data_IF_228825951215
#
_entry.id   IF_228825951215
#
_cell.length_a   1.000
_cell.length_b   1.000
_cell.length_c   1.000
_cell.angle_alpha   90.00
_cell.angle_beta   90.00
_cell.angle_gamma   90.00
#
_symmetry.space_group_name_H-M   'P 1'
#
loop_
_entity.id
_entity.type
_entity.pdbx_description
1 polymer ?
#
# COMPACT_ATOMS: atom_id res chain seq x y z
N UNK A 1 8.35 -16.11 19.71
CA UNK A 1 10.06 -16.26 19.29
C UNK A 1 9.57 -17.06 17.80
N UNK A 2 9.44 -16.49 16.63
CA UNK A 2 9.59 -16.85 15.07
C UNK A 2 10.51 -17.09 14.02
N UNK A 3 10.95 -18.62 14.04
CA UNK A 3 12.16 -18.26 13.44
C UNK A 3 12.49 -17.85 11.90
N UNK A 4 12.42 -17.05 12.09
CA UNK A 4 12.84 -15.89 10.12
C UNK A 4 13.37 -17.33 9.34
N UNK A 5 12.54 -17.47 8.18
CA UNK A 5 13.04 -18.41 7.09
C UNK A 5 14.31 -17.83 6.73
N UNK A 6 15.22 -18.15 6.45
CA UNK A 6 16.96 -18.12 6.10
C UNK A 6 17.09 -18.21 4.58
N UNK A 7 17.61 -18.01 3.50
CA UNK A 7 17.71 -18.66 1.95
C UNK A 7 18.60 -19.69 2.48
N UNK A 8 18.85 -20.67 1.31
CA UNK A 8 19.45 -21.44 1.45
C UNK A 8 21.21 -21.58 1.91
N UNK A 9 21.79 -20.04 1.47
CA UNK A 9 23.10 -19.51 2.19
C UNK A 9 23.15 -18.97 3.21
N UNK A 10 22.12 -19.23 3.99
CA UNK A 10 22.01 -18.25 5.74
C UNK A 10 21.85 -17.21 5.40
N UNK A 11 21.34 -16.41 4.49
CA UNK A 11 21.19 -14.32 4.26
C UNK A 11 19.89 -14.32 4.60
N UNK A 12 19.43 -13.30 5.04
CA UNK A 12 17.85 -12.69 5.28
C UNK A 12 17.41 -12.55 4.28
N UNK A 13 16.20 -13.35 3.65
CA UNK A 13 15.38 -13.19 2.56
C UNK A 13 15.13 -11.43 2.54
N UNK A 14 15.76 -11.04 1.38
CA UNK A 14 15.07 -9.80 1.04
C UNK A 14 14.28 -9.75 -0.40
N UNK A 15 13.36 -8.90 -0.46
CA UNK A 15 12.45 -8.71 -1.66
C UNK A 15 13.05 -8.66 -2.85
N UNK A 16 12.51 -8.48 -3.89
CA UNK A 16 13.00 -8.56 -5.00
C UNK A 16 13.74 -7.16 -5.75
N UNK A 17 13.67 -6.28 -4.68
CA UNK A 17 14.36 -4.93 -4.81
C UNK A 17 15.68 -5.01 -3.69
N UNK A 18 15.63 -5.81 -2.31
CA UNK A 18 16.95 -5.78 -1.87
C UNK A 18 16.52 -5.03 -0.79
N UNK A 19 15.24 -4.59 -0.20
CA UNK A 19 14.75 -4.96 1.21
C UNK A 19 14.96 -5.63 2.68
N UNK A 20 15.32 -5.28 3.83
CA UNK A 20 15.40 -6.48 4.53
C UNK A 20 14.21 -6.78 5.64
N UNK A 21 13.69 -5.59 5.27
CA UNK A 21 12.14 -5.58 6.14
C UNK A 21 11.02 -4.95 5.57
N UNK A 22 9.99 -5.43 4.61
CA UNK A 22 8.73 -4.55 4.60
C UNK A 22 7.38 -5.12 5.72
N UNK A 23 6.76 -3.46 5.99
CA UNK A 23 5.88 -3.57 6.43
C UNK A 23 4.45 -2.86 5.73
N UNK A 24 3.75 -3.54 5.63
CA UNK A 24 2.39 -3.13 5.43
C UNK A 24 1.29 -3.09 6.10
N UNK A 25 0.76 -1.80 5.83
CA UNK A 25 -0.20 -1.54 7.07
C UNK A 25 -1.73 -1.08 6.35
N UNK A 26 -2.44 -1.19 6.96
CA UNK A 26 -3.85 -1.50 6.25
C UNK A 26 -4.77 -1.51 7.27
N UNK A 27 -6.03 -1.64 7.49
CA UNK A 27 -7.39 -1.96 8.15
C UNK A 27 -8.16 -3.22 7.82
N UNK A 28 -7.84 -3.82 6.45
CA UNK A 28 -9.12 -4.27 6.13
C UNK A 28 -8.35 -6.21 5.85
N UNK A 29 -8.78 -7.17 7.17
CA UNK A 29 -8.29 -8.09 7.55
C UNK A 29 -7.31 -8.92 6.21
N UNK A 30 -9.03 -9.04 5.06
CA UNK A 30 -8.52 -9.70 3.87
C UNK A 30 -7.32 -9.04 3.33
N UNK A 31 -6.90 -8.11 3.07
CA UNK A 31 -5.47 -7.44 2.28
C UNK A 31 -4.30 -7.86 2.99
N UNK A 32 -4.54 -7.66 4.49
CA UNK A 32 -3.68 -7.93 5.34
C UNK A 32 -3.40 -9.72 5.06
N UNK A 33 -4.06 -10.37 5.08
CA UNK A 33 -4.11 -12.03 5.01
C UNK A 33 -3.61 -12.08 3.49
N UNK A 34 -3.97 -11.20 2.60
CA UNK A 34 -3.14 -11.60 1.15
C UNK A 34 -1.77 -11.29 1.58
N UNK A 35 -1.47 -9.88 2.11
CA UNK A 35 0.39 -10.00 1.91
C UNK A 35 0.91 -10.88 3.05
N UNK A 36 0.59 -11.44 3.84
CA UNK A 36 1.23 -12.76 4.83
C UNK A 36 1.24 -13.69 3.92
N UNK A 37 0.39 -14.15 3.44
CA UNK A 37 0.37 -15.11 2.34
C UNK A 37 1.15 -15.37 1.16
N UNK A 38 0.98 -14.36 0.30
CA UNK A 38 1.21 -14.08 -0.86
C UNK A 38 2.67 -13.39 -1.16
N UNK A 39 3.24 -12.27 0.03
CA UNK A 39 4.04 -11.51 -0.44
C UNK A 39 5.27 -12.00 0.70
N UNK A 40 5.15 -12.53 2.05
CA UNK A 40 5.61 -12.34 3.15
C UNK A 40 6.35 -11.14 3.52
N UNK A 41 5.34 -10.56 3.55
CA UNK A 41 6.11 -8.95 4.51
C UNK A 41 5.13 -9.42 5.77
N UNK A 42 6.07 -7.93 6.60
CA UNK A 42 4.86 -7.72 7.52
C UNK A 42 3.65 -7.27 7.57
N UNK A 43 2.71 -7.59 8.76
CA UNK A 43 1.30 -6.63 8.61
C UNK A 43 1.77 -5.83 9.81
N UNK A 44 0.46 -4.60 9.56
CA UNK A 44 0.16 -3.95 10.84
C UNK A 44 -1.13 -3.43 10.32
N UNK A 45 -2.22 -3.87 11.73
CA UNK A 45 -3.64 -3.04 12.01
C UNK A 45 -3.71 -1.99 12.56
N UNK A 46 -3.93 -1.27 11.62
CA UNK A 46 -3.66 0.90 12.68
C UNK A 46 -5.29 0.97 12.95
N UNK A 47 -6.01 0.04 13.31
CA UNK A 47 -7.21 -0.10 13.97
C UNK A 47 -7.11 -0.60 15.42
N UNK A 48 -6.06 -1.24 15.58
CA UNK A 48 -5.52 -1.96 16.66
C UNK A 48 -4.24 -1.67 17.00
N UNK A 49 -3.26 -0.80 16.62
CA UNK A 49 -2.30 -0.46 17.16
C UNK A 49 -1.51 0.68 16.63
N UNK A 50 -0.49 1.79 17.50
CA UNK A 50 -0.12 2.99 16.92
C UNK A 50 0.63 2.60 15.99
N UNK A 51 0.59 3.01 14.23
CA UNK A 51 1.41 2.88 13.53
C UNK A 51 2.88 3.79 13.98
N UNK A 52 2.83 4.64 14.64
CA UNK A 52 4.10 5.43 14.56
C UNK A 52 4.94 4.55 15.99
N UNK A 53 4.09 4.15 17.08
CA UNK A 53 5.02 3.60 17.75
C UNK A 53 5.22 2.33 17.10
N UNK A 54 4.55 1.48 16.67
CA UNK A 54 5.10 0.00 16.16
C UNK A 54 6.04 0.09 15.31
N UNK A 55 6.51 1.30 14.25
CA UNK A 55 7.22 1.32 13.24
C UNK A 55 8.28 1.60 14.06
N UNK A 56 8.53 2.42 14.83
CA UNK A 56 9.43 2.76 15.88
C UNK A 56 10.14 1.90 16.19
N UNK A 57 9.35 0.72 17.74
CA UNK A 57 9.66 -0.35 18.06
C UNK A 57 10.66 -1.56 17.19
N UNK A 58 9.63 -1.42 16.28
CA UNK A 58 10.20 -2.30 14.82
C UNK A 58 11.71 -1.68 13.75
N UNK A 59 11.78 -0.75 14.50
CA UNK A 59 12.84 -0.20 13.50
C UNK A 59 14.29 0.44 14.95
N UNK A 60 14.16 -0.24 15.97
CA UNK A 60 14.85 0.23 16.80
C UNK A 60 14.64 2.00 17.05
N UNK A 61 13.70 2.37 16.93
CA UNK A 61 13.44 4.14 17.42
C UNK A 61 13.84 5.00 16.30
N UNK A 62 14.13 4.65 15.32
CA UNK A 62 14.49 5.28 13.98
C UNK A 62 13.42 5.46 12.81
N UNK A 63 12.76 4.46 12.66
CA UNK A 63 11.51 5.14 11.62
C UNK A 63 12.34 3.99 10.12
N UNK A 64 10.84 3.72 9.50
CA UNK A 64 11.81 2.70 8.11
C UNK A 64 12.75 4.31 7.51
N UNK A 65 13.78 3.72 6.64
CA UNK A 65 14.28 4.17 5.41
C UNK A 65 13.89 4.50 4.76
N UNK A 66 12.63 3.86 3.95
CA UNK A 66 11.73 4.54 2.99
C UNK A 66 10.25 4.24 3.47
N UNK A 67 9.23 5.60 2.85
CA UNK A 67 7.92 5.10 3.06
C UNK A 67 7.31 5.07 2.09
N UNK A 68 6.30 4.75 1.59
CA UNK A 68 5.42 4.45 0.74
C UNK A 68 3.78 4.91 1.03
N UNK A 69 3.50 5.90 0.20
CA UNK A 69 2.35 6.51 0.51
C UNK A 69 1.53 5.91 -0.65
N UNK A 70 0.35 4.93 -0.02
CA UNK A 70 -0.35 4.36 -1.42
C UNK A 70 -1.80 4.47 -1.08
N UNK A 71 -2.63 5.53 -1.10
CA UNK A 71 -3.66 5.28 -0.38
C UNK A 71 -4.59 6.49 -0.78
N UNK A 72 -3.92 7.80 -0.76
CA UNK A 72 -4.15 8.91 -1.44
C UNK A 72 -5.78 9.57 -0.93
N UNK A 73 -6.68 10.06 -1.57
CA UNK A 73 -7.72 11.02 -1.11
C UNK A 73 -8.81 10.38 -0.36
N UNK A 74 -8.47 8.79 -0.19
CA UNK A 74 -10.12 8.36 0.61
C UNK A 74 -9.29 8.02 1.79
N UNK A 75 -8.03 8.41 2.33
CA UNK A 75 -7.47 7.68 3.71
C UNK A 75 -8.35 7.95 4.72
N UNK A 76 -8.06 6.41 5.29
CA UNK A 76 -9.28 6.42 6.82
C UNK A 76 -8.35 6.29 7.40
N UNK A 77 -9.14 7.30 9.20
CA UNK A 77 -8.48 7.01 10.34
C UNK A 77 -9.08 6.63 10.97
N UNK A 78 -8.47 6.42 12.82
CA UNK A 78 -9.36 6.00 13.60
C UNK A 78 -9.32 7.54 14.97
N UNK A 79 -8.76 8.74 14.55
CA UNK A 79 -8.55 10.22 15.45
C UNK A 79 -8.99 10.90 14.95
N UNK A 80 -8.64 12.08 15.60
CA UNK A 80 -9.84 13.63 15.58
C UNK A 80 -9.33 14.11 14.49
N UNK A 81 -8.07 14.35 13.85
CA UNK A 81 -7.76 14.62 12.42
C UNK A 81 -8.35 13.98 11.17
N UNK A 82 -8.94 12.85 11.47
CA UNK A 82 -9.78 11.55 10.83
C UNK A 82 -11.49 11.88 10.62
N UNK A 83 -12.11 12.58 11.92
CA UNK A 83 -12.74 13.73 12.02
C UNK A 83 -12.93 14.84 11.33
N UNK A 84 -12.27 15.71 11.67
CA UNK A 84 -11.97 17.10 10.92
C UNK A 84 -11.73 16.86 9.03
N UNK A 85 -10.80 15.89 9.02
CA UNK A 85 -10.67 15.42 7.71
C UNK A 85 -12.08 15.43 6.87
N UNK A 86 -13.04 14.08 7.84
CA UNK A 86 -14.19 13.77 7.12
C UNK A 86 -15.19 14.45 7.19
N UNK A 87 -15.42 15.80 8.13
CA UNK A 87 -16.32 16.62 7.85
C UNK A 87 -16.58 17.97 7.01
N UNK A 88 -14.65 18.44 6.60
CA UNK A 88 -14.78 19.13 5.17
C UNK A 88 -14.78 18.62 4.32
N UNK A 89 -14.47 17.35 3.85
CA UNK A 89 -14.70 16.79 2.80
C UNK A 89 -16.30 16.76 2.66
N UNK A 90 -16.67 16.06 3.49
CA UNK A 90 -18.19 16.11 3.25
C UNK A 90 -18.87 17.81 3.35
N UNK A 91 -18.39 18.46 3.83
CA UNK A 91 -18.73 20.11 3.30
C UNK A 91 -18.35 20.54 1.94
N UNK A 92 -17.32 20.07 1.48
CA UNK A 92 -16.65 20.29 -0.20
C UNK A 92 -15.78 21.41 0.63
N UNK A 93 -15.28 21.49 1.87
CA UNK A 93 -14.09 22.37 2.13
C UNK A 93 -12.84 22.13 1.92
N UNK A 94 -12.29 20.85 1.26
CA UNK A 94 -11.11 19.71 1.15
C UNK A 94 -11.44 18.41 0.49
N UNK A 95 -10.97 18.61 -0.63
CA UNK A 95 -10.72 17.33 -1.55
C UNK A 95 -10.43 16.05 -1.18
N UNK A 96 -9.63 16.11 -0.33
CA UNK A 96 -8.10 15.12 -0.04
C UNK A 96 -8.53 14.86 1.59
N UNK A 97 -8.24 14.09 1.87
CA UNK A 97 -7.70 12.77 3.26
C UNK A 97 -6.30 12.54 3.45
N UNK A 98 -5.61 13.28 3.46
CA UNK A 98 -4.27 13.00 3.70
C UNK A 98 -3.13 12.33 4.75
N UNK A 99 -4.23 11.78 5.79
CA UNK A 99 -3.67 11.02 7.03
C UNK A 99 -2.55 10.02 6.78
N UNK A 100 -2.81 9.12 5.62
CA UNK A 100 -1.76 8.37 5.63
C UNK A 100 -0.44 8.71 5.46
N UNK A 101 -0.34 10.12 4.26
CA UNK A 101 0.77 11.21 4.15
C UNK A 101 1.21 11.59 5.23
N UNK A 102 0.66 12.50 6.06
CA UNK A 102 1.13 13.43 7.39
C UNK A 102 1.75 12.09 7.92
N UNK A 103 1.18 10.60 8.31
CA UNK A 103 1.44 9.70 8.98
C UNK A 103 3.25 8.92 8.70
N UNK A 104 3.06 9.29 7.35
CA UNK A 104 4.68 8.90 6.71
C UNK A 104 5.70 9.89 6.94
N UNK A 105 5.12 11.28 6.71
CA UNK A 105 6.09 11.85 7.08
C UNK A 105 6.69 12.13 8.56
N UNK A 106 5.87 11.69 9.43
CA UNK A 106 6.19 11.28 11.14
C UNK A 106 6.85 10.26 11.06
N UNK A 107 6.52 8.90 10.44
CA UNK A 107 7.20 7.74 10.56
C UNK A 107 8.66 7.53 10.17
N UNK A 108 8.83 8.04 9.00
CA UNK A 108 10.02 7.99 7.82
C UNK A 108 10.71 8.35 8.50
N UNK A 109 12.50 7.77 8.99
CA UNK A 109 13.69 8.28 9.26
C UNK A 109 14.15 9.52 8.97
N UNK A 110 14.80 10.16 9.78
CA UNK A 110 15.66 11.60 9.12
C UNK A 110 16.59 11.33 7.93
N UNK A 111 16.40 11.79 7.31
CA UNK A 111 16.78 11.23 5.69
C UNK A 111 16.76 10.61 4.98
N UNK A 112 15.65 9.85 5.50
CA UNK A 112 14.80 8.87 4.63
C UNK A 112 13.84 9.71 3.88
N UNK A 113 13.62 8.68 2.76
CA UNK A 113 12.76 8.96 1.19
C UNK A 113 11.22 8.40 1.72
N UNK A 114 10.09 9.48 1.39
CA UNK A 114 9.06 9.31 1.07
C UNK A 114 8.76 9.39 -0.32
N UNK A 115 7.84 8.24 -0.77
CA UNK A 115 7.57 7.91 -1.97
C UNK A 115 5.50 8.45 -2.12
N UNK A 116 5.08 8.92 -2.84
CA UNK A 116 3.84 9.57 -2.95
C UNK A 116 3.02 8.90 -4.06
N UNK A 117 2.65 7.55 -4.24
CA UNK A 117 1.76 7.02 -5.18
C UNK A 117 0.42 7.16 -5.40
N UNK A 118 -0.37 7.33 -4.23
CA UNK A 118 -1.93 7.78 -3.64
C UNK A 118 -2.02 9.02 -4.60
N UNK A 119 -3.15 8.95 -5.36
CA UNK A 119 -4.09 10.20 -5.79
C UNK A 119 -4.48 10.94 -5.20
N UNK A 120 -3.94 12.01 -5.08
CA UNK A 120 -4.21 13.61 -4.71
C UNK A 120 -5.07 14.47 -5.89
N UNK A 121 -6.22 14.44 -5.82
CA UNK A 121 -7.15 15.77 -6.51
C UNK A 121 -6.68 17.29 -6.67
N UNK A 122 -6.38 17.54 -4.96
CA UNK A 122 -5.84 19.20 -5.35
C UNK A 122 -5.16 19.52 -4.32
N UNK A 123 -5.02 20.64 -3.39
CA UNK A 123 -4.55 20.89 -2.23
C UNK A 123 -5.06 20.15 -1.10
N UNK A 124 -3.82 20.11 -0.53
CA UNK A 124 -3.47 19.48 1.12
C UNK A 124 -3.58 20.10 2.20
N UNK A 125 -4.20 19.73 3.29
CA UNK A 125 -4.42 20.68 4.09
C UNK A 125 -3.42 20.45 5.29
N UNK A 126 -2.85 20.95 6.44
CA UNK A 126 -2.14 20.93 7.34
C UNK A 126 -0.61 19.36 6.98
N UNK A 127 0.13 20.06 5.60
CA UNK A 127 0.89 19.17 5.55
C UNK A 127 1.91 19.37 6.37
N UNK A 128 2.74 18.49 7.20
CA UNK A 128 3.70 18.78 8.27
C UNK A 128 4.61 19.35 7.65
N UNK A 129 4.90 20.24 7.07
CA UNK A 129 6.19 20.66 6.65
C UNK A 129 7.53 20.98 7.07
N UNK A 130 7.40 21.64 8.00
CA UNK A 130 7.98 21.67 9.66
C UNK A 130 9.03 20.35 10.05
N UNK A 131 8.00 19.52 9.98
CA UNK A 131 8.59 17.66 10.21
C UNK A 131 9.42 17.81 9.17
N UNK A 132 8.73 17.92 7.81
CA UNK A 132 9.82 16.89 6.74
C UNK A 132 11.03 17.83 6.38
N UNK A 133 11.24 19.29 6.84
CA UNK A 133 12.33 19.83 6.70
C UNK A 133 13.22 19.32 7.89
N UNK A 134 12.90 19.36 8.95
CA UNK A 134 13.66 19.05 9.96
C UNK A 134 14.23 17.41 9.91
N UNK A 135 13.44 16.95 9.37
CA UNK A 135 13.84 14.86 8.85
C UNK A 135 14.42 15.38 7.49
N UNK A 136 14.94 16.10 7.03
CA UNK A 136 15.69 16.38 5.75
C UNK A 136 15.05 15.42 4.69
N UNK A 137 13.47 14.72 4.79
CA UNK A 137 13.16 14.11 3.43
C UNK A 137 12.91 14.27 2.45
N UNK A 138 13.53 13.25 1.53
CA UNK A 138 13.74 13.27 0.17
C UNK A 138 11.78 13.13 -0.38
N UNK A 139 11.48 13.87 -0.84
CA UNK A 139 9.68 13.67 -2.10
C UNK A 139 9.91 13.31 -2.84
N UNK A 140 9.09 12.42 -3.54
CA UNK A 140 8.91 11.93 -4.19
C UNK A 140 7.82 11.45 -4.98
N UNK A 141 6.64 12.17 -5.59
CA UNK A 141 5.71 11.79 -6.66
C UNK A 141 5.96 10.74 -7.66
N UNK A 142 4.68 10.11 -7.13
CA UNK A 142 5.28 8.85 -7.96
C UNK A 142 3.73 8.56 -8.82
N UNK A 143 3.38 8.97 -9.85
CA UNK A 143 2.79 8.67 -10.94
C UNK A 143 3.92 7.55 -11.77
N UNK A 144 2.85 6.20 -12.54
CA UNK A 144 3.28 5.10 -12.59
C UNK A 144 4.23 5.24 -14.28
N UNK A 145 5.19 5.31 -14.50
CA UNK A 145 5.47 5.52 -15.33
C UNK A 145 5.79 3.72 -16.33
N UNK A 146 4.75 3.41 -16.81
CA UNK A 146 4.27 2.45 -17.51
C UNK A 146 5.89 1.49 -18.33
N UNK A 147 5.74 2.35 -19.63
CA UNK A 147 6.29 2.56 -20.69
C UNK A 147 7.94 2.46 -20.32
N UNK A 148 8.60 2.44 -19.22
CA UNK A 148 10.09 2.61 -18.26
C UNK A 148 10.16 1.13 -17.64
N UNK A 149 9.03 1.03 -16.31
CA UNK A 149 9.00 -0.26 -15.91
C UNK A 149 8.48 -1.52 -16.35
N UNK A 150 7.39 -1.43 -17.33
CA UNK A 150 6.91 -2.95 -17.82
C UNK A 150 8.05 -3.73 -18.14
N UNK A 151 8.87 -3.70 -18.83
CA UNK A 151 9.76 -4.64 -19.91
C UNK A 151 10.45 -5.20 -18.21
N UNK A 152 10.84 -4.48 -17.18
CA UNK A 152 11.66 -5.07 -16.38
C UNK A 152 10.35 -5.93 -15.45
N UNK A 153 9.59 -5.50 -15.33
CA UNK A 153 8.26 -6.62 -14.28
C UNK A 153 7.94 -7.49 -15.31
N UNK A 154 7.61 -7.41 -16.41
CA UNK A 154 7.45 -8.54 -17.19
C UNK A 154 8.18 -9.59 -17.43
N UNK A 155 10.07 -9.09 -16.95
CA UNK A 155 10.59 -10.17 -16.86
C UNK A 155 11.22 -11.00 -15.67
N UNK A 156 10.95 -9.99 -14.57
CA UNK A 156 11.37 -10.52 -13.34
C UNK A 156 9.42 -11.67 -13.45
N UNK A 157 8.56 -11.06 -14.10
CA UNK A 157 7.84 -12.76 -13.99
C UNK A 157 7.70 -13.95 -14.76
N UNK A 158 8.68 -13.51 -16.12
CA UNK A 158 8.92 -14.56 -16.69
C UNK A 158 9.83 -15.23 -15.88
N UNK A 159 10.81 -14.91 -15.07
CA UNK A 159 11.87 -16.09 -14.12
C UNK A 159 11.31 -15.86 -13.34
N UNK A 160 10.35 -16.29 -12.96
CA UNK A 160 9.20 -16.54 -11.97
C UNK A 160 9.81 -15.74 -10.79
N UNK A 161 10.51 -14.78 -10.52
CA UNK A 161 11.30 -13.98 -9.41
C UNK A 161 9.79 -13.05 -8.24
N UNK A 162 8.45 -12.75 -9.50
CA UNK A 162 7.32 -12.58 -9.55
C UNK A 162 6.61 -13.25 -9.67
N UNK A 163 5.22 -13.02 -8.62
CA UNK A 163 4.00 -14.27 -9.35
C UNK A 163 2.87 -12.75 -8.55
N UNK A 164 2.37 -12.67 -9.44
CA UNK A 164 1.26 -11.45 -9.31
C UNK A 164 -0.16 -12.28 -9.67
N UNK A 165 -0.41 -13.54 -9.75
CA UNK A 165 -1.90 -14.33 -9.79
C UNK A 165 -2.43 -14.00 -8.67
N UNK A 166 -1.99 -14.39 -7.97
CA UNK A 166 -3.32 -14.15 -6.53
C UNK A 166 -3.86 -12.62 -6.45
N UNK A 167 -3.41 -11.53 -6.83
CA UNK A 167 -3.93 -10.47 -7.29
C UNK A 167 -5.24 -10.81 -8.07
N UNK A 168 -5.50 -11.42 -8.84
CA UNK A 168 -6.73 -11.89 -9.75
C UNK A 168 -7.74 -12.42 -8.86
N UNK A 169 -8.18 -12.04 -7.88
CA UNK A 169 -9.37 -12.50 -7.17
C UNK A 169 -10.26 -12.79 -7.93
N UNK A 170 -10.86 -11.94 -8.96
CA UNK A 170 -12.19 -12.11 -9.70
C UNK A 170 -11.92 -12.21 -10.89
N UNK A 171 -11.99 -13.15 -11.40
CA UNK A 171 -12.03 -13.41 -13.03
C UNK A 171 -13.39 -13.54 -13.37
N UNK A 172 -14.27 -12.59 -14.47
CA UNK A 172 -15.31 -12.71 -14.82
C UNK A 172 -15.22 -11.64 -16.47
N UNK A 173 -16.42 -12.45 -16.98
CA UNK A 173 -16.97 -12.07 -18.22
C UNK A 173 -17.33 -10.49 -18.62
N UNK A 174 -16.95 -9.94 -19.38
CA UNK A 174 -17.09 -8.43 -19.66
C UNK A 174 -18.72 -7.59 -19.26
N UNK A 175 -19.23 -8.76 -19.66
CA UNK A 175 -20.71 -8.21 -19.91
C UNK A 175 -20.98 -8.24 -18.29
N UNK A 176 -20.44 -9.05 -17.28
CA UNK A 176 -21.02 -8.67 -15.94
C UNK A 176 -20.12 -7.28 -15.24
N UNK A 177 -19.49 -6.21 -15.39
CA UNK A 177 -19.05 -5.17 -15.63
C UNK A 177 -19.82 -4.42 -14.33
N UNK A 178 -20.67 -4.28 -14.53
CA UNK A 178 -21.40 -3.37 -13.89
C UNK A 178 -21.56 -4.57 -12.36
N UNK A 179 -21.41 -5.52 -12.39
CA UNK A 179 -21.51 -6.34 -11.27
C UNK A 179 -19.91 -6.08 -10.47
N UNK A 180 -18.97 -6.51 -11.10
CA UNK A 180 -17.81 -6.26 -10.66
C UNK A 180 -17.74 -5.31 -10.23
N UNK A 181 -18.38 -4.02 -10.74
CA UNK A 181 -17.99 -2.56 -9.71
C UNK A 181 -19.08 -2.58 -8.65
N UNK A 182 -19.85 -3.12 -8.69
CA UNK A 182 -21.01 -3.07 -7.23
C UNK A 182 -20.56 -3.20 -6.35
N UNK A 183 -19.74 -4.56 -6.76
CA UNK A 183 -19.16 -5.54 -5.71
C UNK A 183 -17.82 -4.96 -4.93
N UNK A 184 -17.13 -4.01 -6.04
CA UNK A 184 -15.46 -3.96 -5.40
C UNK A 184 -16.25 -2.31 -4.71
N UNK A 185 -17.06 -1.54 -4.63
CA UNK A 185 -17.61 -0.32 -4.15
C UNK A 185 -18.07 -0.76 -3.17
N UNK A 186 -18.63 -2.28 -2.48
CA UNK A 186 -19.75 -2.57 -1.58
C UNK A 186 -18.45 -3.87 -0.93
N UNK A 187 -17.14 -3.86 -1.09
CA UNK A 187 -16.31 -4.83 -0.58
C UNK A 187 -16.68 -6.19 -0.05
N UNK A 188 -17.57 -6.58 -1.19
CA UNK A 188 -18.19 -8.10 -0.47
C UNK A 188 -17.47 -8.91 -1.31
N UNK A 189 -16.91 -9.88 -0.60
CA UNK A 189 -16.53 -11.20 -0.73
C UNK A 189 -15.07 -11.20 -1.21
N UNK A 190 -14.38 -10.03 -0.17
CA UNK A 190 -12.94 -10.27 0.08
C UNK A 190 -12.25 -9.60 -0.76
N UNK A 191 -12.74 -8.88 -1.67
CA UNK A 191 -12.82 -8.38 -3.17
C UNK A 191 -11.21 -7.65 -2.82
N UNK A 192 -10.17 -8.14 -3.82
CA UNK A 192 -9.03 -7.13 -3.87
C UNK A 192 -8.88 -6.61 -5.29
N UNK A 193 -9.27 -7.41 -6.46
CA UNK A 193 -9.33 -7.02 -8.08
C UNK A 193 -9.81 -7.60 -8.33
N UNK A 194 -10.76 -6.95 -9.58
CA UNK A 194 -11.91 -7.77 -10.42
C UNK A 194 -11.08 -7.83 -12.01
N UNK A 195 -11.14 -8.91 -12.36
CA UNK A 195 -10.13 -9.13 -13.92
C UNK A 195 -11.41 -8.85 -14.84
N UNK A 196 -11.62 -8.48 -16.29
CA UNK A 196 -12.55 -8.64 -17.40
C UNK A 196 -12.11 -9.38 -18.20
N UNK A 197 -12.91 -10.45 -18.53
CA UNK A 197 -12.37 -11.12 -20.14
C UNK A 197 -13.22 -10.93 -21.10
N UNK A 198 -12.55 -10.43 -22.21
CA UNK A 198 -13.43 -9.47 -22.79
C UNK A 198 -14.32 -11.14 -23.79
N UNK A 199 -13.50 -12.05 -23.95
CA UNK A 199 -13.72 -12.77 -25.21
C UNK A 199 -14.60 -14.16 -24.34
N UNK A 200 -15.30 -14.34 -23.08
CA UNK A 200 -15.83 -14.98 -22.10
C UNK A 200 -14.19 -15.89 -21.33
N UNK A 201 -14.91 -16.40 -20.20
CA UNK A 201 -14.05 -17.22 -18.75
C UNK A 201 -13.00 -18.10 -20.06
N UNK A 202 -11.92 -18.03 -20.33
CA UNK A 202 -10.88 -19.15 -20.67
C UNK A 202 -11.00 -20.19 -19.53
N UNK A 203 -11.78 -21.26 -19.58
CA UNK A 203 -11.44 -22.53 -18.42
C UNK A 203 -9.56 -22.23 -18.44
N UNK A 204 -9.33 -21.67 -17.01
CA UNK A 204 -7.98 -22.02 -16.36
C UNK A 204 -7.44 -23.21 -16.45
N UNK A 205 -6.82 -23.89 -17.27
CA UNK A 205 -5.85 -25.25 -17.16
C UNK A 205 -5.45 -25.11 -15.56
N UNK A 206 -5.72 -25.39 -14.74
CA UNK A 206 -4.63 -25.65 -13.54
C UNK A 206 -3.66 -26.55 -13.59
#
# INVERSE_FOLDING_TARGET
MGRRRRRADGRPRRDADGAEQVIVIDRLPERLQQVRQHIGAETLDYTQDSVIAELKERTGGRGPDVCIEAVGMEAHGTGPAYLYDQVKQQLRLQSDRPTALREAVYACRKGGGLFVLGVFGGFIDKFPMGALMNKALTVRGAQQHGQRYIPRILQHIADGELNTEHLATHVMPLDQGPQGYQMFKNKQDGRVRAVFQPNGATESTK
#
